data_IF_454355706221
#
_entry.id   IF_454355706221
#
_cell.length_a   1.000
_cell.length_b   1.000
_cell.length_c   1.000
_cell.angle_alpha   90.00
_cell.angle_beta   90.00
_cell.angle_gamma   90.00
#
_symmetry.space_group_name_H-M   'P 1'
#
loop_
_entity.id
_entity.type
_entity.pdbx_description
1 polymer ?
#
# COMPACT_ATOMS: atom_id res chain seq x y z
N UNK A 1 -0.03 8.79 -28.72
CA UNK A 1 -0.65 7.87 -29.43
C UNK A 1 -1.32 6.96 -28.22
N UNK A 2 -2.82 7.14 -28.85
CA UNK A 2 -3.51 5.55 -28.23
C UNK A 2 -3.77 3.94 -28.67
N UNK A 3 -2.94 3.07 -28.49
CA UNK A 3 -3.29 1.86 -28.94
C UNK A 3 -4.74 1.08 -28.52
N UNK A 4 -5.77 0.39 -29.08
CA UNK A 4 -6.36 -0.11 -28.59
C UNK A 4 -6.73 -1.09 -29.44
N UNK A 5 -7.12 -2.53 -28.24
CA UNK A 5 -6.90 -3.65 -28.48
C UNK A 5 -7.88 -4.16 -28.01
N UNK A 6 -8.85 -4.98 -28.73
CA UNK A 6 -10.00 -5.93 -28.21
C UNK A 6 -9.26 -7.61 -28.33
N UNK A 7 -8.90 -8.09 -26.96
CA UNK A 7 -9.10 -9.68 -26.95
C UNK A 7 -9.83 -10.46 -25.85
N UNK A 8 -10.60 -11.39 -26.31
CA UNK A 8 -11.41 -11.99 -26.10
C UNK A 8 -10.59 -13.47 -25.36
N UNK A 9 -10.22 -13.66 -23.88
CA UNK A 9 -10.10 -14.76 -23.32
C UNK A 9 -10.94 -15.25 -22.17
N UNK A 10 -11.05 -16.25 -21.95
CA UNK A 10 -11.44 -16.92 -20.65
C UNK A 10 -10.92 -16.72 -19.21
N UNK A 11 -9.66 -15.99 -19.28
CA UNK A 11 -9.63 -15.89 -18.00
C UNK A 11 -8.25 -13.73 -18.29
N UNK A 12 -9.16 -13.35 -18.06
CA UNK A 12 -8.33 -11.80 -18.51
C UNK A 12 -7.12 -11.86 -17.93
N UNK A 13 -6.85 -11.62 -17.25
CA UNK A 13 -6.12 -11.55 -16.17
C UNK A 13 -4.21 -12.14 -16.72
N UNK A 14 -4.64 -13.31 -17.43
CA UNK A 14 -4.07 -13.69 -17.73
C UNK A 14 -3.24 -12.98 -19.21
N UNK A 15 -4.35 -12.51 -19.86
CA UNK A 15 -3.88 -11.82 -21.05
C UNK A 15 -3.43 -10.36 -20.97
N UNK A 16 -3.83 -9.46 -19.97
CA UNK A 16 -3.19 -8.63 -19.20
C UNK A 16 -1.83 -8.82 -19.07
N UNK A 17 -1.41 -9.95 -18.22
CA UNK A 17 0.04 -10.12 -17.67
C UNK A 17 0.65 -10.20 -18.90
N UNK A 18 0.39 -11.17 -19.95
CA UNK A 18 1.18 -11.60 -21.19
C UNK A 18 1.45 -10.34 -22.13
N UNK A 19 0.47 -9.43 -22.15
CA UNK A 19 0.83 -8.05 -22.41
C UNK A 19 1.86 -7.46 -22.25
N UNK A 20 1.67 -7.19 -20.48
CA UNK A 20 2.74 -6.54 -20.02
C UNK A 20 4.14 -6.88 -19.86
N UNK A 21 4.11 -8.40 -20.14
CA UNK A 21 5.39 -9.19 -20.30
C UNK A 21 6.29 -8.76 -21.41
N UNK A 22 5.33 -9.08 -22.33
CA UNK A 22 5.67 -8.80 -24.26
C UNK A 22 6.05 -7.35 -24.54
N UNK A 23 5.35 -6.45 -24.19
CA UNK A 23 5.53 -5.55 -24.25
C UNK A 23 6.24 -4.51 -23.25
N UNK A 24 6.49 -4.86 -22.09
CA UNK A 24 7.06 -3.79 -20.86
C UNK A 24 6.60 -2.66 -20.61
N UNK A 25 5.45 -2.94 -20.44
CA UNK A 25 4.22 -1.59 -19.76
C UNK A 25 5.28 -1.65 -18.16
N UNK A 26 5.07 0.18 -18.11
CA UNK A 26 5.80 0.24 -16.56
C UNK A 26 4.43 0.54 -15.84
N UNK A 27 3.26 0.01 -16.14
CA UNK A 27 1.92 0.00 -15.12
C UNK A 27 0.72 -0.68 -15.89
N UNK A 28 0.05 -1.12 -15.33
CA UNK A 28 -0.93 -1.48 -15.37
C UNK A 28 -2.42 -0.93 -14.59
N UNK A 29 -3.64 -0.04 -15.11
CA UNK A 29 -4.51 0.60 -14.66
C UNK A 29 -5.56 -0.14 -14.77
N UNK A 30 -6.47 -0.31 -13.88
CA UNK A 30 -7.63 -1.31 -14.21
C UNK A 30 -9.05 -0.63 -13.00
N UNK A 31 -9.83 -0.45 -14.02
CA UNK A 31 -11.00 -0.05 -13.28
C UNK A 31 -11.61 -0.84 -12.58
N UNK A 32 -12.22 -0.80 -11.49
CA UNK A 32 -12.81 -1.72 -9.92
C UNK A 32 -14.36 -1.60 -10.79
N UNK A 33 -15.24 -2.58 -10.32
CA UNK A 33 -16.87 -2.58 -10.19
C UNK A 33 -17.02 -2.01 -9.24
N UNK A 34 -17.87 -0.87 -8.74
CA UNK A 34 -18.43 -0.61 -8.01
C UNK A 34 -20.22 -1.20 -7.70
N UNK A 35 -20.84 -1.94 -6.75
CA UNK A 35 -21.82 -2.18 -6.63
C UNK A 35 -22.89 -1.30 -5.95
N UNK A 36 -23.76 -0.55 -7.09
CA UNK A 36 -24.88 0.25 -6.55
C UNK A 36 -25.37 -0.11 -5.08
N UNK A 37 -25.48 -1.33 -4.72
CA UNK A 37 -26.24 -1.64 -3.45
C UNK A 37 -25.13 -1.63 -2.30
N UNK A 38 -23.55 -1.51 -2.54
CA UNK A 38 -22.77 -1.93 -1.19
C UNK A 38 -22.02 -0.55 -1.43
N UNK A 39 -21.74 0.15 -0.40
CA UNK A 39 -20.96 1.33 -0.41
C UNK A 39 -19.72 1.03 -1.01
N UNK A 40 -19.39 -0.28 -1.03
CA UNK A 40 -18.16 -1.03 -0.42
C UNK A 40 -17.47 -1.19 -1.91
N UNK A 41 -16.12 -1.43 -2.69
CA UNK A 41 -15.27 -2.00 -3.30
C UNK A 41 -15.11 -3.34 -3.32
N UNK A 42 -16.11 -3.83 -4.07
CA UNK A 42 -15.33 -5.29 -4.19
C UNK A 42 -14.76 -5.51 -5.26
N UNK A 43 -13.30 -6.22 -4.94
CA UNK A 43 -12.30 -6.30 -6.21
C UNK A 43 -12.78 -8.04 -6.70
N UNK A 44 -12.60 -8.03 -7.68
CA UNK A 44 -13.56 -9.15 -8.61
C UNK A 44 -11.66 -10.02 -8.63
N UNK A 45 -12.05 -11.53 -8.47
CA UNK A 45 -10.80 -12.63 -8.79
C UNK A 45 -9.54 -12.00 -9.88
N UNK A 46 -9.68 -11.56 -10.99
CA UNK A 46 -9.02 -10.89 -11.83
C UNK A 46 -8.49 -9.72 -11.20
N UNK A 47 -8.94 -8.76 -10.45
CA UNK A 47 -8.05 -7.53 -9.52
C UNK A 47 -6.69 -8.66 -8.85
N UNK A 48 -7.47 -9.36 -7.93
CA UNK A 48 -6.40 -10.17 -7.33
C UNK A 48 -5.34 -10.65 -8.18
N UNK A 49 -5.34 -11.89 -9.27
CA UNK A 49 -4.85 -12.13 -10.23
C UNK A 49 -3.93 -11.23 -10.46
N UNK A 50 -4.23 -10.35 -11.19
CA UNK A 50 -3.17 -8.87 -11.72
C UNK A 50 -2.73 -8.79 -10.12
N UNK A 51 -3.07 -8.14 -9.04
CA UNK A 51 -2.17 -7.94 -8.25
C UNK A 51 -1.27 -8.76 -7.75
N UNK A 52 -1.48 -10.16 -7.45
CA UNK A 52 -0.29 -10.82 -7.13
C UNK A 52 0.66 -11.28 -8.20
N UNK A 53 0.05 -10.94 -9.63
CA UNK A 53 0.94 -11.70 -10.63
C UNK A 53 2.21 -10.68 -11.70
N UNK A 54 1.35 -9.73 -12.03
CA UNK A 54 1.75 -8.58 -12.60
C UNK A 54 3.52 -8.31 -12.21
N UNK A 55 3.96 -8.33 -12.86
CA UNK A 55 5.29 -7.59 -12.65
C UNK A 55 5.49 -6.01 -12.42
N UNK A 56 4.87 -5.43 -13.27
CA UNK A 56 4.69 -3.90 -12.78
C UNK A 56 3.67 -3.35 -11.44
N UNK A 57 3.65 -2.24 -11.34
CA UNK A 57 2.73 -1.75 -10.66
C UNK A 57 1.53 -1.62 -11.00
N UNK A 58 0.55 -1.53 -10.03
CA UNK A 58 -0.99 -1.99 -10.42
C UNK A 58 -1.46 -0.95 -9.71
N UNK A 59 -2.20 0.00 -10.41
CA UNK A 59 -3.55 1.22 -9.71
C UNK A 59 -5.08 0.74 -10.11
N UNK A 60 -5.37 0.53 -9.13
CA UNK A 60 -7.12 -0.14 -9.36
C UNK A 60 -7.55 1.39 -9.11
N UNK A 61 -8.70 1.08 -10.30
CA UNK A 61 -9.03 2.64 -9.87
C UNK A 61 -10.73 2.38 -9.46
N UNK A 62 -11.39 3.28 -9.11
CA UNK A 62 -12.46 3.55 -8.77
C UNK A 62 -12.94 4.86 -9.81
N UNK A 63 -14.77 4.50 -9.84
CA UNK A 63 -15.07 5.80 -10.68
C UNK A 63 -15.28 6.65 -10.02
N UNK A 64 -14.31 7.79 -9.63
CA UNK A 64 -14.62 9.15 -9.13
C UNK A 64 -13.56 9.96 -9.89
N UNK A 65 -13.46 11.58 -9.47
CA UNK A 65 -12.72 12.18 -9.90
C UNK A 65 -11.56 12.61 -8.90
N UNK A 66 -10.39 12.79 -9.32
CA UNK A 66 -9.42 13.53 -8.24
C UNK A 66 -9.60 14.79 -7.81
N UNK A 67 -10.14 15.66 -6.78
CA UNK A 67 -10.07 16.92 -6.48
C UNK A 67 -8.14 17.33 -7.01
N UNK A 68 -8.54 18.56 -7.22
CA UNK A 68 -7.22 19.96 -6.69
C UNK A 68 -6.77 19.67 -5.71
N UNK A 69 -5.66 19.60 -4.80
CA UNK A 69 -5.40 19.52 -3.15
C UNK A 69 -5.53 18.30 -2.57
N UNK A 70 -6.23 17.08 -3.15
CA UNK A 70 -6.45 16.12 -2.53
C UNK A 70 -5.19 15.14 -1.75
N UNK A 71 -5.76 14.25 -1.08
CA UNK A 71 -4.73 13.55 -0.21
C UNK A 71 -4.41 12.38 -0.45
N UNK A 72 -3.21 11.23 -0.45
CA UNK A 72 -2.38 10.59 -1.00
C UNK A 72 -1.97 9.62 0.34
N UNK A 73 -2.17 8.51 0.43
CA UNK A 73 -1.45 7.95 1.51
C UNK A 73 -0.49 6.93 1.25
N UNK A 74 0.65 6.82 1.53
CA UNK A 74 1.58 6.00 1.15
C UNK A 74 1.82 5.24 2.76
N UNK A 75 1.63 3.73 2.80
CA UNK A 75 1.60 2.95 3.72
C UNK A 75 3.31 2.49 3.70
N UNK A 76 3.52 2.64 4.79
CA UNK A 76 5.06 1.75 4.77
C UNK A 76 5.19 1.13 5.79
N UNK A 77 6.21 0.16 5.68
CA UNK A 77 6.43 -1.08 6.93
C UNK A 77 8.22 -0.33 7.50
N UNK A 78 7.69 1.09 8.44
CA UNK A 78 9.25 1.62 8.33
C UNK A 78 9.89 1.19 9.65
N UNK A 79 9.19 0.18 10.33
CA UNK A 79 10.00 -0.34 11.41
C UNK A 79 10.88 -1.62 11.43
N UNK A 80 10.78 -2.15 9.96
CA UNK A 80 12.01 -2.93 9.70
C UNK A 80 12.81 -2.36 9.49
N UNK A 81 14.24 -3.10 9.70
CA UNK A 81 15.51 -3.02 9.21
C UNK A 81 16.34 -4.25 8.17
N UNK A 82 15.56 -5.18 7.52
CA UNK A 82 15.18 -5.67 6.20
C UNK A 82 15.48 -4.90 5.13
N UNK A 83 16.73 -5.21 4.44
CA UNK A 83 17.03 -3.80 3.32
C UNK A 83 15.80 -3.84 2.00
N UNK A 84 15.53 -4.96 1.71
CA UNK A 84 14.03 -5.37 1.03
C UNK A 84 13.16 -4.07 1.86
N UNK A 85 12.54 -4.19 2.66
CA UNK A 85 11.47 -3.46 3.33
C UNK A 85 11.94 -1.68 2.85
N UNK A 86 13.13 -1.44 3.18
CA UNK A 86 13.74 -0.25 3.35
C UNK A 86 13.65 0.24 1.43
N UNK A 87 14.46 -0.63 0.55
CA UNK A 87 14.04 -0.32 -0.45
C UNK A 87 12.29 -0.50 -0.97
N UNK A 88 11.81 -0.86 -0.52
CA UNK A 88 10.19 -0.99 -1.19
C UNK A 88 9.50 0.69 -0.59
N UNK A 89 9.73 0.45 0.62
CA UNK A 89 9.65 1.90 1.62
C UNK A 89 9.86 3.09 0.46
N UNK A 90 11.23 3.24 -0.36
CA UNK A 90 12.00 4.33 -0.49
C UNK A 90 10.99 4.25 -2.14
N UNK A 91 10.69 3.13 -2.59
CA UNK A 91 10.24 2.98 -3.97
C UNK A 91 8.58 3.47 -3.78
N UNK A 92 8.04 3.29 -2.76
CA UNK A 92 6.84 3.69 -2.18
C UNK A 92 6.83 4.96 -2.16
N UNK A 93 7.58 5.87 -1.43
CA UNK A 93 7.49 7.04 -1.11
C UNK A 93 8.37 8.28 -2.21
N UNK A 94 8.95 7.51 -3.35
CA UNK A 94 9.37 8.07 -4.55
C UNK A 94 8.43 8.36 -5.40
N UNK A 95 7.23 6.84 -5.38
CA UNK A 95 6.29 7.18 -6.89
C UNK A 95 4.84 7.94 -5.79
N UNK A 96 4.98 7.61 -4.45
CA UNK A 96 4.02 8.75 -3.75
C UNK A 96 4.35 10.31 -4.26
N UNK A 97 5.45 10.38 -4.08
CA UNK A 97 6.06 12.41 -4.40
C UNK A 97 6.07 12.44 -5.38
N UNK A 98 5.79 11.55 -6.71
CA UNK A 98 5.84 11.61 -8.63
C UNK A 98 4.66 12.15 -8.73
N UNK A 99 3.38 10.93 -7.91
CA UNK A 99 1.96 11.36 -8.58
C UNK A 99 1.64 12.70 -7.68
N UNK A 100 2.02 12.91 -6.21
CA UNK A 100 1.69 13.88 -5.50
C UNK A 100 1.51 15.14 -6.41
N UNK A 101 2.69 15.20 -7.25
CA UNK A 101 3.51 16.22 -7.45
C UNK A 101 2.60 16.84 -9.41
N UNK A 102 2.10 15.49 -9.73
CA UNK A 102 1.35 15.22 -10.77
C UNK A 102 -0.23 15.68 -10.44
N UNK A 103 -0.55 15.26 -9.44
CA UNK A 103 -2.27 15.77 -9.09
C UNK A 103 -2.33 17.07 -8.50
N UNK A 104 -1.51 17.47 -8.21
CA UNK A 104 -1.59 18.95 -6.67
C UNK A 104 -2.00 18.01 -5.57
N UNK A 105 -1.72 17.32 -5.17
CA UNK A 105 -1.72 16.34 -3.96
C UNK A 105 -1.18 16.47 -2.89
N UNK A 106 -1.66 16.17 -1.53
CA UNK A 106 -0.80 16.48 -0.19
C UNK A 106 -0.58 14.69 -0.09
N UNK A 107 0.89 14.33 0.14
CA UNK A 107 1.33 13.27 0.64
C UNK A 107 1.40 13.37 1.87
N UNK A 108 0.47 11.69 2.56
CA UNK A 108 1.18 11.47 3.93
C UNK A 108 1.97 10.18 4.09
N UNK A 109 2.61 9.90 4.79
CA UNK A 109 2.74 8.82 5.05
C UNK A 109 2.46 8.41 6.41
N UNK A 110 2.37 6.84 6.12
CA UNK A 110 1.54 5.97 7.21
C UNK A 110 2.29 4.45 8.03
N UNK A 111 2.34 4.35 8.98
CA UNK A 111 2.93 2.92 9.48
C UNK A 111 2.03 2.83 10.48
N UNK A 112 2.41 1.62 10.97
CA UNK A 112 1.28 0.87 12.35
C UNK A 112 2.35 0.30 12.74
N UNK A 113 2.28 -0.39 13.97
CA UNK A 113 3.30 -1.46 14.64
C UNK A 113 2.24 -1.60 15.50
N UNK A 114 2.70 -3.48 15.97
CA UNK A 114 1.83 -4.12 16.97
C UNK A 114 1.72 -3.88 18.16
N UNK A 115 0.72 -3.50 19.21
CA UNK A 115 0.78 -3.37 20.40
C UNK A 115 1.58 -4.45 20.86
N UNK A 116 1.57 -4.35 22.38
CA UNK A 116 1.83 -5.83 23.06
C UNK A 116 1.41 -6.73 22.90
N UNK A 117 1.46 -8.19 22.74
CA UNK A 117 0.50 -9.49 22.79
C UNK A 117 0.05 -9.54 24.04
N UNK A 118 -1.41 -9.82 24.43
CA UNK A 118 -1.81 -10.03 25.66
C UNK A 118 -1.22 -11.04 26.30
N UNK A 119 -1.23 -12.16 25.34
CA UNK A 119 -0.32 -13.60 26.03
C UNK A 119 0.90 -13.11 27.06
N UNK A 120 1.67 -12.20 26.31
CA UNK A 120 3.26 -11.60 26.57
C UNK A 120 2.94 -10.86 28.16
N UNK A 121 1.57 -9.89 28.21
CA UNK A 121 1.64 -9.41 29.25
C UNK A 121 1.10 -10.00 30.46
N UNK A 122 0.38 -11.55 30.12
CA UNK A 122 -0.40 -11.56 31.33
C UNK A 122 0.88 -12.92 31.74
N UNK A 123 1.74 -13.76 30.88
CA UNK A 123 2.55 -14.88 31.43
C UNK A 123 3.68 -14.11 31.79
N UNK A 124 4.29 -12.86 31.72
CA UNK A 124 5.46 -12.49 32.46
C UNK A 124 5.14 -11.44 33.74
N UNK A 125 4.88 -11.89 34.92
CA UNK A 125 4.51 -10.89 35.77
C UNK A 125 5.42 -9.26 35.84
N UNK A 126 6.67 -9.72 34.87
CA UNK A 126 7.57 -8.52 35.33
C UNK A 126 7.49 -7.91 34.22
N UNK A 127 6.85 -8.04 33.45
CA UNK A 127 6.87 -7.57 32.10
C UNK A 127 6.20 -5.90 32.03
N UNK A 128 6.75 -4.69 32.25
CA UNK A 128 6.15 -3.75 31.73
C UNK A 128 5.48 -3.39 30.67
N UNK A 129 4.73 -3.35 29.93
CA UNK A 129 3.56 -3.28 29.11
C UNK A 129 4.50 -1.56 28.28
N UNK A 130 3.81 -0.81 29.33
CA UNK A 130 3.61 0.22 28.88
C UNK A 130 5.28 1.20 28.42
N UNK A 131 6.31 0.62 28.77
CA UNK A 131 7.34 0.54 28.30
C UNK A 131 8.17 0.32 27.00
N UNK A 132 7.57 -1.06 27.27
CA UNK A 132 7.58 -1.65 25.83
C UNK A 132 6.72 -1.01 24.62
N UNK A 133 5.79 -0.56 24.77
CA UNK A 133 4.65 0.10 23.86
C UNK A 133 5.73 1.85 23.83
N UNK A 134 6.02 2.39 24.67
CA UNK A 134 6.74 3.28 24.72
C UNK A 134 7.72 3.69 23.75
N UNK A 135 8.64 1.87 23.91
CA UNK A 135 10.02 2.78 23.59
C UNK A 135 9.44 2.03 21.57
N UNK A 136 8.85 1.13 21.06
CA UNK A 136 8.28 1.14 20.07
C UNK A 136 8.06 1.85 19.50
N UNK A 137 6.88 2.69 19.99
CA UNK A 137 6.25 3.60 19.22
C UNK A 137 8.01 4.66 18.80
N UNK A 138 8.64 5.18 20.33
CA UNK A 138 9.73 5.70 20.05
C UNK A 138 10.51 5.31 18.52
N UNK A 139 10.99 4.27 18.20
CA UNK A 139 11.84 3.42 17.30
C UNK A 139 11.28 4.24 16.20
N UNK A 140 9.87 3.67 15.99
CA UNK A 140 8.81 3.88 14.85
C UNK A 140 9.17 5.58 14.30
N UNK A 141 8.76 5.82 15.58
CA UNK A 141 8.62 7.76 15.01
C UNK A 141 10.31 7.78 14.75
N UNK A 142 11.36 7.71 15.13
CA UNK A 142 12.60 7.83 14.89
C UNK A 142 13.03 7.61 13.40
N UNK A 143 12.77 6.27 13.26
CA UNK A 143 12.76 5.42 11.67
C UNK A 143 11.54 6.50 10.75
N UNK A 144 10.84 6.92 11.19
CA UNK A 144 9.84 7.42 10.29
C UNK A 144 10.22 8.99 9.95
N UNK A 145 10.61 9.45 11.38
CA UNK A 145 11.36 10.65 10.89
C UNK A 145 12.84 11.15 9.80
N UNK A 146 13.62 9.99 10.14
CA UNK A 146 14.54 10.19 9.40
C UNK A 146 14.51 9.63 8.02
N UNK A 147 13.41 8.52 7.58
CA UNK A 147 12.92 8.58 6.21
C UNK A 147 12.27 9.88 5.62
N UNK A 148 10.88 10.56 5.99
CA UNK A 148 10.50 11.71 6.59
C UNK A 148 11.44 12.80 5.74
N UNK A 149 12.40 13.23 6.53
CA UNK A 149 13.16 13.85 6.41
C UNK A 149 13.96 13.45 4.88
N UNK A 150 14.36 12.32 4.40
CA UNK A 150 15.13 12.07 3.02
C UNK A 150 14.14 12.15 2.17
N UNK A 151 13.09 12.46 2.32
CA UNK A 151 11.72 12.68 1.17
C UNK A 151 11.45 13.94 1.02
N UNK A 152 11.81 15.05 2.09
CA UNK A 152 11.53 16.60 2.30
C UNK A 152 9.86 15.83 2.61
N UNK A 153 9.35 15.28 3.30
CA UNK A 153 8.19 14.86 3.80
C UNK A 153 7.98 15.77 5.05
N UNK A 154 6.78 16.77 5.35
CA UNK A 154 6.75 17.53 6.19
C UNK A 154 6.35 16.85 7.82
N UNK A 155 6.40 16.88 8.59
CA UNK A 155 6.01 15.99 9.79
C UNK A 155 4.69 16.05 10.29
N UNK A 156 3.92 16.81 10.38
CA UNK A 156 2.31 16.89 10.10
C UNK A 156 2.07 15.87 9.34
N UNK A 157 2.80 15.25 8.13
CA UNK A 157 2.04 14.62 6.96
C UNK A 157 2.42 13.27 7.82
N UNK A 158 3.12 13.10 8.76
CA UNK A 158 3.84 11.53 9.13
C UNK A 158 2.67 10.75 9.99
N UNK A 159 1.95 9.93 10.21
CA UNK A 159 0.95 9.22 11.17
C UNK A 159 2.00 7.66 11.25
N UNK A 160 2.14 7.57 12.88
CA UNK A 160 2.47 6.20 13.50
C UNK A 160 1.36 6.18 14.44
N UNK A 161 0.94 5.01 14.13
CA UNK A 161 -0.11 4.24 15.10
C UNK A 161 -0.13 3.04 15.17
N UNK A 162 -0.04 2.92 17.09
CA UNK A 162 -0.36 0.95 17.59
C UNK A 162 -1.80 0.72 16.77
N UNK A 163 -1.58 -0.83 16.20
CA UNK A 163 -2.67 -1.66 15.72
C UNK A 163 -2.85 -2.46 14.80
N UNK A 164 -3.61 -3.07 14.12
CA UNK A 164 -3.22 -3.62 12.84
C UNK A 164 -2.83 -2.88 11.77
N UNK A 165 -2.84 -3.09 10.71
CA UNK A 165 -2.02 -2.38 9.40
C UNK A 165 -3.51 -1.98 8.37
N UNK A 166 -4.49 -2.96 8.46
CA UNK A 166 -5.79 -2.68 7.92
C UNK A 166 -6.69 -1.94 8.45
N UNK A 167 -6.75 -1.84 9.84
CA UNK A 167 -7.73 -0.65 10.37
C UNK A 167 -6.97 0.90 10.79
N UNK A 168 -5.23 0.96 10.90
CA UNK A 168 -4.93 1.86 10.74
C UNK A 168 -4.91 2.74 9.26
N UNK A 169 -4.40 2.06 8.35
CA UNK A 169 -4.13 2.97 6.91
C UNK A 169 -5.55 2.80 6.50
N UNK A 170 -6.51 2.43 7.32
CA UNK A 170 -8.04 2.64 6.59
C UNK A 170 -8.95 3.98 7.27
N UNK A 171 -8.77 3.71 8.84
CA UNK A 171 -8.50 4.90 9.28
C UNK A 171 -8.60 5.88 9.21
N UNK A 172 -7.06 5.87 8.43
CA UNK A 172 -6.41 6.99 8.23
C UNK A 172 -6.90 7.63 6.82
N UNK A 173 -6.93 6.58 6.07
CA UNK A 173 -7.56 6.91 4.41
C UNK A 173 -8.49 8.06 4.51
N UNK A 174 -9.82 6.62 5.25
CA UNK A 174 -11.23 7.73 5.71
C UNK A 174 -11.12 8.98 6.55
N UNK A 175 -10.33 9.56 7.57
CA UNK A 175 -9.70 10.61 7.61
C UNK A 175 -9.50 11.82 7.05
N UNK A 176 -8.59 11.29 6.32
CA UNK A 176 -8.33 12.20 5.37
C UNK A 176 -9.12 12.36 3.76
N UNK A 177 -9.97 11.58 4.19
CA UNK A 177 -10.52 11.73 2.87
C UNK A 177 -9.85 11.12 1.42
N UNK A 178 -9.15 10.29 1.57
CA UNK A 178 -7.93 9.92 0.81
C UNK A 178 -8.42 9.36 -0.35
N UNK A 179 -8.13 9.83 -1.22
CA UNK A 179 -8.26 9.23 -3.15
C UNK A 179 -7.12 8.14 -3.56
N UNK A 180 -5.98 8.02 -3.04
CA UNK A 180 -5.02 7.32 -3.51
C UNK A 180 -4.45 6.66 -2.07
N UNK A 181 -4.25 5.13 -2.05
CA UNK A 181 -3.70 4.38 -1.11
C UNK A 181 -2.03 4.09 -1.21
N UNK A 182 -0.96 3.88 -1.33
CA UNK A 182 -0.29 3.58 -2.30
C UNK A 182 0.55 2.58 -0.98
N UNK A 183 0.99 1.30 -1.60
CA UNK A 183 1.93 0.04 -0.61
C UNK A 183 2.17 -0.89 -1.19
N UNK A 184 2.60 -1.59 -0.82
CA UNK A 184 3.65 -2.59 -1.29
C UNK A 184 2.99 -4.05 -0.98
N UNK A 185 3.21 -4.85 -1.98
CA UNK A 185 2.39 -6.06 -1.59
C UNK A 185 2.82 -7.28 -1.69
N UNK A 186 4.23 -7.06 -1.23
CA UNK A 186 5.54 -8.78 -1.04
C UNK A 186 5.90 -7.66 -0.11
N UNK A 187 6.07 -8.43 1.18
CA UNK A 187 7.23 -7.74 2.14
C UNK A 187 8.06 -8.98 1.99
N UNK A 188 8.62 -9.91 1.74
CA UNK A 188 9.41 -10.74 1.72
C UNK A 188 10.19 -11.41 0.66
N UNK A 189 11.54 -11.37 0.43
CA UNK A 189 11.80 -12.08 -1.14
C UNK A 189 12.05 -13.48 -0.32
N UNK A 190 12.06 -14.35 -1.81
CA UNK A 190 12.13 -15.58 -1.79
C UNK A 190 10.84 -16.58 -1.34
N UNK A 191 9.57 -16.00 -1.24
CA UNK A 191 8.28 -16.50 -1.83
C UNK A 191 7.95 -16.55 -3.60
N UNK A 192 7.16 -17.30 -3.66
CA UNK A 192 7.37 -17.68 -5.20
C UNK A 192 6.64 -16.56 -5.69
N UNK A 193 6.62 -15.62 -6.97
CA UNK A 193 5.98 -14.42 -7.37
C UNK A 193 4.58 -14.02 -7.87
N UNK A 194 4.32 -15.23 -7.25
CA UNK A 194 2.37 -15.25 -7.40
C UNK A 194 1.58 -15.32 -5.50
N UNK A 195 2.42 -14.55 -5.17
CA UNK A 195 1.81 -14.16 -3.50
C UNK A 195 2.20 -12.73 -3.42
N UNK A 196 0.63 -12.57 -3.08
CA UNK A 196 0.16 -10.73 -2.37
C UNK A 196 0.60 -11.63 -0.79
N UNK A 197 1.17 -10.69 -0.21
CA UNK A 197 1.27 -10.84 1.34
C UNK A 197 -0.05 -10.21 1.99
N UNK A 198 -0.35 -11.15 3.22
CA UNK A 198 -1.88 -10.98 4.00
C UNK A 198 -2.21 -9.87 4.03
N UNK A 199 -1.21 -9.11 4.66
CA UNK A 199 -1.00 -7.70 5.37
C UNK A 199 -1.69 -6.58 4.14
N UNK A 200 -0.65 -7.02 3.02
CA UNK A 200 -1.69 -5.99 1.76
C UNK A 200 -2.82 -6.43 1.13
N UNK A 201 -2.87 -7.90 1.39
CA UNK A 201 -4.83 -8.40 0.78
C UNK A 201 -5.82 -7.62 2.21
N UNK A 202 -5.59 -7.79 3.06
CA UNK A 202 -6.23 -7.06 4.34
C UNK A 202 -6.52 -5.79 4.15
N UNK A 203 -5.72 -4.74 4.12
CA UNK A 203 -5.35 -3.32 3.75
C UNK A 203 -6.63 -2.97 2.61
N UNK A 204 -6.10 -3.76 1.31
CA UNK A 204 -6.37 -3.36 0.00
C UNK A 204 -7.86 -3.59 0.24
N UNK A 205 -8.66 -4.70 0.60
CA UNK A 205 -9.66 -5.18 0.98
C UNK A 205 -10.56 -4.67 1.46
N UNK A 206 -10.30 -3.58 2.20
CA UNK A 206 -10.90 -2.92 3.42
C UNK A 206 -11.23 -1.15 3.04
N UNK A 207 -10.05 -0.65 2.15
CA UNK A 207 -10.03 0.43 1.21
C UNK A 207 -11.10 0.97 0.42
N UNK A 208 -11.47 2.37 0.73
CA UNK A 208 -12.79 3.17 0.08
C UNK A 208 -12.15 3.80 -1.34
N UNK A 209 -10.42 4.02 -1.31
CA UNK A 209 -10.10 4.18 -2.49
C UNK A 209 -9.43 4.40 -3.50
N UNK A 210 -8.40 4.89 -4.15
CA UNK A 210 -7.95 4.16 -4.96
C UNK A 210 -7.02 3.31 -4.63
N UNK A 211 -6.34 2.24 -5.25
CA UNK A 211 -5.22 1.73 -4.60
C UNK A 211 -4.08 1.38 -5.89
N UNK A 212 -2.74 2.22 -5.81
CA UNK A 212 -1.41 1.28 -5.91
C UNK A 212 -1.28 0.70 -5.55
N UNK A 213 -0.51 -0.53 -5.91
CA UNK A 213 -0.35 -1.24 -5.49
C UNK A 213 1.83 -2.00 -5.79
N UNK A 214 2.47 -1.58 -5.39
CA UNK A 214 4.13 -1.64 -6.10
C UNK A 214 4.67 -2.90 -5.01
N UNK A 215 5.67 -3.35 -6.11
CA UNK A 215 6.45 -4.55 -5.98
C UNK A 215 7.64 -4.22 -5.66
N UNK A 216 8.92 -4.83 -5.09
CA UNK A 216 10.28 -4.77 -4.46
C UNK A 216 10.81 -4.82 -6.41
N UNK A 217 11.76 -3.99 -6.54
CA UNK A 217 12.71 -3.82 -8.05
C UNK A 217 13.22 -5.52 -7.88
N UNK A 218 13.14 -6.28 -9.14
CA UNK A 218 13.54 -7.39 -9.78
C UNK A 218 12.55 -9.01 -9.06
N UNK A 219 11.64 -8.20 -8.79
CA UNK A 219 10.09 -8.96 -8.26
C UNK A 219 9.46 -9.68 -10.16
N UNK A 220 10.00 -10.82 -10.27
CA UNK A 220 9.84 -11.44 -11.14
C UNK A 220 8.80 -12.64 -11.19
#
# INVERSE_FOLDING_TARGET
SIDCQVIWHNRPFEQIINQVLKHGYDIVIKGTHQHDKLKSVIFTPTDWHILRKCPCPVLLVKEHLWPDNGNVVAALNIGSDEKEHKSLNDKITAEAKQLTKVMNANLHLVNSFPGTPVNIAIEIPEFNASDYNSSMLKHHENAMQEHAKAFNVAKENTHIKEGLPEDVIQSLANKLDAELVILGTVGRTGLSAALIGNTAEHVIDRLNCDVLALKPDGYI
#
